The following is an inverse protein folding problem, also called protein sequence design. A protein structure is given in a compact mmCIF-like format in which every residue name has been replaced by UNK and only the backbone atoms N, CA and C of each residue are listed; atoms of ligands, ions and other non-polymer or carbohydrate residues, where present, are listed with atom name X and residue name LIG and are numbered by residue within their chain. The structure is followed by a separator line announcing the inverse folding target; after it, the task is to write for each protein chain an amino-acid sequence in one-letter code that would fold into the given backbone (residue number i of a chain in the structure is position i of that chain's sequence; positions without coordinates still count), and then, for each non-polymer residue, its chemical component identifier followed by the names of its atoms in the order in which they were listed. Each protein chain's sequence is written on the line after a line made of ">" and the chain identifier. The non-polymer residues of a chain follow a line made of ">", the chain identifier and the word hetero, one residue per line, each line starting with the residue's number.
data_IF_240552673777
#
_entry.id   IF_240552673777
#
_cell.length_a   1.000
_cell.length_b   1.000
_cell.length_c   1.000
_cell.angle_alpha   90.00
_cell.angle_beta   90.00
_cell.angle_gamma   90.00
#
_symmetry.space_group_name_H-M   'P 1'
#
loop_
_entity.id
_entity.type
_entity.pdbx_description
1 polymer ?
#
# COMPACT_ATOMS: atom_id res chain seq x y z
N UNK A 1 -8.06 -9.42 1.06
CA UNK A 1 -7.58 -10.14 2.35
C UNK A 1 -7.38 -9.54 3.39
N UNK A 2 -6.78 -8.24 3.96
CA UNK A 2 -7.12 -7.52 5.18
C UNK A 2 -8.22 -7.15 5.19
N UNK A 3 -8.76 -7.00 4.27
CA UNK A 3 -10.77 -6.14 4.53
C UNK A 3 -11.36 -7.40 5.18
N UNK A 4 -11.28 -9.16 4.80
CA UNK A 4 -11.87 -10.32 4.93
C UNK A 4 -11.55 -10.39 6.36
N UNK A 5 -10.30 -10.22 6.73
CA UNK A 5 -9.81 -10.89 7.95
C UNK A 5 -9.74 -9.74 9.16
N UNK A 6 -10.47 -8.48 8.90
CA UNK A 6 -10.59 -7.57 9.90
C UNK A 6 -11.43 -7.60 11.51
N UNK A 7 -12.52 -8.36 11.11
CA UNK A 7 -13.57 -8.88 11.95
C UNK A 7 -13.20 -9.51 13.30
N UNK A 8 -11.90 -10.49 12.61
CA UNK A 8 -11.44 -11.77 13.05
C UNK A 8 -10.26 -11.18 13.75
N UNK A 9 -9.36 -10.29 13.45
CA UNK A 9 -8.29 -9.62 13.82
C UNK A 9 -8.91 -8.83 15.25
N UNK A 10 -10.38 -8.06 15.19
CA UNK A 10 -10.76 -7.89 16.30
C UNK A 10 -11.44 -8.32 17.45
N UNK A 11 -11.79 -9.16 16.70
CA UNK A 11 -12.37 -10.75 17.75
C UNK A 11 -10.73 -11.16 19.06
N UNK A 12 -9.61 -10.91 17.90
CA UNK A 12 -8.27 -11.55 18.65
C UNK A 12 -7.74 -10.29 19.21
N UNK A 13 -8.08 -9.46 19.45
CA UNK A 13 -8.06 -8.26 20.45
C UNK A 13 -7.01 -7.13 19.81
N UNK A 14 -6.71 -7.34 18.60
CA UNK A 14 -6.05 -5.72 17.66
C UNK A 14 -6.47 -4.53 17.52
N UNK A 15 -5.98 -3.73 18.19
CA UNK A 15 -6.67 -2.67 17.75
C UNK A 15 -5.77 -1.61 16.65
N UNK A 16 -4.91 -1.81 16.00
CA UNK A 16 -4.32 -1.55 15.07
C UNK A 16 -3.59 -2.34 14.13
N UNK A 17 -3.05 -2.10 13.03
CA UNK A 17 -2.07 -2.65 11.94
C UNK A 17 -1.20 -2.15 11.38
N UNK A 18 0.27 -2.10 11.54
CA UNK A 18 1.17 -1.55 10.77
C UNK A 18 1.30 -2.27 9.16
N UNK A 19 0.99 -1.51 8.09
CA UNK A 19 0.47 -1.98 6.40
C UNK A 19 2.20 -1.48 5.84
N UNK A 20 2.45 -2.17 5.47
CA UNK A 20 3.53 -1.67 3.95
C UNK A 20 3.77 -0.18 3.55
N UNK A 21 4.78 -0.23 3.11
CA UNK A 21 4.59 1.15 2.10
C UNK A 21 3.68 1.24 0.80
N UNK A 22 2.48 1.99 0.66
CA UNK A 22 1.77 1.86 -0.48
C UNK A 22 1.84 2.84 -1.47
N UNK A 23 2.87 3.58 -1.77
CA UNK A 23 3.02 4.09 -2.84
C UNK A 23 4.35 3.31 -4.07
N UNK A 24 4.24 4.22 -5.00
CA UNK A 24 4.73 3.96 -5.97
C UNK A 24 6.22 3.28 -5.89
N UNK A 25 6.61 2.24 -5.92
CA UNK A 25 8.67 2.16 -5.56
C UNK A 25 8.78 2.29 -7.65
N UNK A 26 10.21 2.51 -7.34
CA UNK A 26 10.98 2.50 -8.60
C UNK A 26 11.21 0.95 -9.72
N UNK A 27 10.81 0.14 -8.94
CA UNK A 27 10.64 -1.34 -9.50
C UNK A 27 9.54 -1.50 -8.98
N UNK A 28 8.54 -2.34 -9.79
CA UNK A 28 7.24 -2.94 -9.41
C UNK A 28 6.99 -4.20 -9.12
N UNK A 29 8.85 -4.80 -8.51
CA UNK A 29 8.96 -5.93 -7.57
C UNK A 29 9.17 -5.40 -6.25
N UNK A 30 9.69 -4.20 -5.95
CA UNK A 30 9.81 -4.17 -4.33
C UNK A 30 8.85 -4.06 -3.67
N UNK A 31 9.57 -4.37 -2.66
CA UNK A 31 8.52 -3.87 -1.56
C UNK A 31 7.66 -3.52 -0.81
N UNK A 32 8.64 -1.91 -0.93
CA UNK A 32 7.49 -0.70 -0.76
C UNK A 32 9.04 0.18 -0.31
N UNK A 33 10.35 -0.60 0.22
CA UNK A 33 11.77 0.45 1.24
C UNK A 33 12.06 0.92 -0.35
N UNK A 34 12.12 1.04 -1.87
CA UNK A 34 12.93 2.16 -2.44
C UNK A 34 11.88 2.59 -2.89
N UNK A 35 11.03 3.90 -2.41
CA UNK A 35 9.93 4.89 -2.74
C UNK A 35 10.61 5.54 -4.39
N UNK A 36 9.16 5.33 -4.92
CA UNK A 36 9.74 6.65 -6.38
C UNK A 36 9.15 8.03 -6.31
N UNK A 37 7.88 7.65 -6.08
CA UNK A 37 6.65 8.84 -5.87
C UNK A 37 5.87 8.55 -4.83
N UNK A 38 5.82 9.61 -3.39
CA UNK A 38 5.43 9.19 -2.08
C UNK A 38 4.13 9.39 -2.55
N UNK A 39 3.73 10.29 -3.49
CA UNK A 39 2.32 11.04 -4.31
C UNK A 39 1.48 10.44 -4.85
N UNK A 40 1.91 8.53 -5.27
CA UNK A 40 1.15 7.75 -6.36
C UNK A 40 1.20 6.36 -5.16
N UNK A 41 -0.01 6.90 -5.01
CA UNK A 41 -0.85 5.38 -3.83
C UNK A 41 -1.21 4.58 -5.02
N UNK A 42 -0.73 4.13 -6.10
CA UNK A 42 -1.34 3.15 -7.43
C UNK A 42 -2.55 4.00 -7.86
N UNK A 43 -2.55 5.67 -8.40
CA UNK A 43 -3.54 6.28 -8.97
C UNK A 43 -2.70 7.03 -10.26
N UNK A 44 -1.51 7.16 -10.18
CA UNK A 44 -0.72 7.34 -11.84
C UNK A 44 -0.03 6.48 -12.39
N UNK A 45 -0.36 6.23 -13.83
CA UNK A 45 0.73 5.57 -14.52
C UNK A 45 2.05 5.69 -14.46
N UNK A 46 2.87 5.34 -13.56
CA UNK A 46 4.11 5.52 -13.71
C UNK A 46 5.39 4.23 -13.17
N UNK A 47 7.01 4.09 -13.64
CA UNK A 47 7.05 2.83 -14.02
C UNK A 47 6.60 1.74 -14.71
N UNK A 48 7.06 0.57 -14.16
CA UNK A 48 6.46 -1.03 -14.71
C UNK A 48 6.30 -1.41 -16.06
N UNK A 49 7.02 -0.40 -17.11
CA UNK A 49 7.08 -0.50 -18.35
C UNK A 49 7.36 -1.85 -18.75
N UNK A 50 6.64 -2.44 -19.48
CA UNK A 50 6.41 -4.27 -19.66
C UNK A 50 6.51 -5.48 -19.04
N UNK A 51 6.09 -4.95 -17.40
CA UNK A 51 5.96 -5.74 -16.71
C UNK A 51 4.62 -6.30 -16.69
N UNK A 52 5.24 -7.72 -16.63
CA UNK A 52 3.88 -8.83 -16.75
C UNK A 52 2.91 -8.61 -16.03
N UNK A 53 2.91 -8.23 -14.77
CA UNK A 53 2.00 -7.85 -13.56
C UNK A 53 1.69 -7.09 -13.08
N UNK A 54 1.96 -5.66 -13.45
CA UNK A 54 1.81 -4.29 -13.34
C UNK A 54 1.70 -3.78 -14.46
N UNK A 55 -0.26 -2.75 -14.73
CA UNK A 55 -0.62 -2.07 -15.45
C UNK A 55 0.15 -0.77 -15.56
N UNK A 56 1.18 -0.59 -14.81
CA UNK A 56 1.60 0.68 -14.32
C UNK A 56 0.85 1.88 -13.47
N UNK A 57 -0.29 1.55 -12.99
CA UNK A 57 -1.26 2.31 -11.99
C UNK A 57 -0.98 1.58 -10.83
N UNK A 58 -1.28 0.10 -10.44
CA UNK A 58 -1.04 -0.46 -8.98
C UNK A 58 0.52 -0.17 -8.57
N UNK A 59 0.37 -0.30 -7.35
CA UNK A 59 1.47 -0.74 -6.32
C UNK A 59 1.66 -2.24 -6.08
N UNK A 60 2.86 -2.56 -5.72
CA UNK A 60 2.63 -4.16 -5.17
C UNK A 60 1.40 -4.54 -4.12
N UNK A 61 1.22 -3.45 -3.51
CA UNK A 61 -0.32 -3.97 -3.10
C UNK A 61 -1.27 -3.43 -2.90
N UNK A 62 -1.90 -3.02 -4.63
CA UNK A 62 -2.97 -3.00 -5.13
C UNK A 62 -3.25 -0.98 -5.54
N UNK A 63 -4.18 -0.79 -5.91
CA UNK A 63 -4.97 0.68 -6.23
C UNK A 63 -5.26 1.75 -4.72
N UNK A 64 -4.94 2.64 -5.21
CA UNK A 64 -5.39 3.52 -4.12
C UNK A 64 -6.80 3.39 -3.81
N UNK A 65 -7.88 2.94 -4.38
CA UNK A 65 -9.23 2.51 -3.97
C UNK A 65 -9.38 1.47 -3.25
N UNK A 66 -7.84 0.05 -3.13
CA UNK A 66 -7.95 -0.90 -2.87
C UNK A 66 -7.62 -0.79 -1.03
N UNK A 67 -6.60 0.41 -0.79
CA UNK A 67 -5.61 0.96 -0.04
C UNK A 67 -7.09 1.68 0.87
N UNK A 68 -7.49 2.73 0.39
CA UNK A 68 -8.87 2.91 1.37
C UNK A 68 -10.13 2.13 1.26
N UNK A 69 -10.38 1.43 0.83
CA UNK A 69 -11.26 0.33 0.95
C UNK A 69 -10.46 -0.27 2.25
N UNK A 70 -9.57 -1.22 2.40
CA UNK A 70 -8.99 -1.40 3.42
C UNK A 70 -8.87 -0.67 4.73
N UNK A 71 -8.18 0.26 4.45
CA UNK A 71 -8.70 1.43 5.52
C UNK A 71 -9.85 1.62 6.46
N UNK A 72 -10.83 2.36 5.57
CA UNK A 72 -12.25 2.15 5.83
C UNK A 72 -12.86 1.18 6.39
N UNK A 73 -12.30 -0.51 6.07
CA UNK A 73 -13.17 -1.78 6.60
C UNK A 73 -12.17 -1.71 8.01
N UNK A 74 -10.88 -1.08 8.20
CA UNK A 74 -10.49 -1.35 9.37
C UNK A 74 -11.03 -0.79 10.44
N UNK A 75 -11.00 0.78 9.98
CA UNK A 75 -11.88 1.35 11.00
C UNK A 75 -13.29 1.01 11.39
N UNK A 76 -14.32 0.64 10.53
CA UNK A 76 -15.60 -0.29 10.42
C UNK A 76 -15.26 -1.28 11.21
N UNK A 77 -14.46 -1.53 11.72
CA UNK A 77 -14.27 -2.90 12.67
C UNK A 77 -13.33 -2.44 13.75
N UNK A 78 -13.36 -0.55 13.88
CA UNK A 78 -12.59 -0.50 15.17
C UNK A 78 -11.21 -1.03 15.26
N UNK A 79 -10.47 -1.02 14.26
CA UNK A 79 -8.98 -0.95 14.15
C UNK A 79 -7.92 0.37 13.61
N UNK A 80 -7.33 0.67 13.96
CA UNK A 80 -6.48 2.08 13.28
C UNK A 80 -5.59 1.29 12.51
N UNK A 81 -4.72 2.02 11.58
CA UNK A 81 -4.14 1.37 10.40
C UNK A 81 -2.98 2.57 10.29
N UNK A 82 -1.48 1.81 10.54
CA UNK A 82 -0.35 3.07 10.52
C UNK A 82 0.47 2.40 9.21
N UNK A 83 0.20 3.62 8.59
CA UNK A 83 1.19 3.93 7.54
C UNK A 83 2.49 3.71 7.57
N UNK A 84 3.23 2.85 6.95
CA UNK A 84 4.50 2.87 6.71
C UNK A 84 5.33 4.30 5.98
N UNK A 85 6.17 4.61 6.52
CA UNK A 85 7.03 5.79 6.06
C UNK A 85 8.48 5.89 5.75
N UNK A 86 8.80 5.47 4.32
CA UNK A 86 10.20 5.85 3.71
C UNK A 86 11.18 7.24 3.45
N UNK A 87 11.30 7.70 4.23
CA UNK A 87 11.85 9.37 4.48
C UNK A 87 13.43 9.38 4.11
N UNK A 88 14.43 8.42 4.26
CA UNK A 88 15.38 8.15 4.16
C UNK A 88 16.07 8.67 2.97
N UNK A 89 15.43 7.75 1.63
CA UNK A 89 15.94 8.06 0.96
C UNK A 89 15.08 7.84 -0.70
N UNK A 90 15.12 8.44 -1.89
CA UNK A 90 14.45 8.09 -3.01
C UNK A 90 14.96 7.61 -4.27
N UNK A 91 14.50 6.20 -4.48
CA UNK A 91 14.86 5.70 -5.97
C UNK A 91 14.50 6.20 -7.38
N UNK A 92 14.93 6.21 -8.40
CA UNK A 92 15.13 6.56 -9.13
C UNK A 92 14.46 7.61 -10.01
N UNK A 93 14.66 8.62 -9.40
CA UNK A 93 14.46 9.94 -9.69
C UNK A 93 12.99 10.58 -9.69
N UNK A 94 12.75 10.43 -8.80
CA UNK A 94 11.40 10.72 -8.59
C UNK A 94 11.14 12.18 -9.10
#
# INVERSE_FOLDING_TARGET
>A
YLTELAPRLKAAGFNAVWIPPAYKNENPDFVGYMPFDNYDLGDKRQKGNGHPLNDRLRTRVGTKDDLLRMIAVMHANGIEVIHDIVLNHNGGAG
#
